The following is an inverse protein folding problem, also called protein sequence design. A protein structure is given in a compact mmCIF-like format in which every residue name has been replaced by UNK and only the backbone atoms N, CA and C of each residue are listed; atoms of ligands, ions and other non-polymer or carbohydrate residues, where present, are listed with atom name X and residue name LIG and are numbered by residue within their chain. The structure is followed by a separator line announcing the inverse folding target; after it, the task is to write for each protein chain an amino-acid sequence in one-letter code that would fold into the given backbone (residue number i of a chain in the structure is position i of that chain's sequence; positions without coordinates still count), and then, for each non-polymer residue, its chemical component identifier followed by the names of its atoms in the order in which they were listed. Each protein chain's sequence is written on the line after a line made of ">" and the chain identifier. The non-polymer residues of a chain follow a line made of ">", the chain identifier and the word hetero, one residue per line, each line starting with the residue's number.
data_IF_324833804292
#
_entry.id   IF_324833804292
#
_cell.length_a   1.000
_cell.length_b   1.000
_cell.length_c   1.000
_cell.angle_alpha   90.00
_cell.angle_beta   90.00
_cell.angle_gamma   90.00
#
_symmetry.space_group_name_H-M   'P 1'
#
loop_
_entity.id
_entity.type
_entity.pdbx_description
1 polymer ?
#
# COMPACT_ATOMS: atom_id res chain seq x y z
N UNK A 1 -11.23 -9.50 7.33
CA UNK A 1 -10.90 -7.84 7.65
C UNK A 1 -12.41 -7.04 7.46
N UNK A 2 -13.78 -7.41 7.20
CA UNK A 2 -14.50 -6.57 7.16
C UNK A 2 -15.07 -6.14 8.13
N UNK A 3 -15.46 -7.33 8.67
CA UNK A 3 -15.87 -7.32 10.62
C UNK A 3 -15.58 -6.37 11.40
N UNK A 4 -13.75 -5.73 11.35
CA UNK A 4 -12.62 -5.45 12.11
C UNK A 4 -13.11 -3.73 11.67
N UNK A 5 -13.17 -3.86 10.24
CA UNK A 5 -13.35 -2.14 10.07
C UNK A 5 -14.89 -1.56 10.21
N UNK A 6 -15.96 -2.70 10.41
CA UNK A 6 -16.84 -2.36 10.36
C UNK A 6 -16.90 -2.07 11.93
N UNK A 7 -16.29 -2.66 12.97
CA UNK A 7 -16.53 -2.39 14.45
C UNK A 7 -15.75 -1.35 14.54
N UNK A 8 -14.57 -1.08 14.23
CA UNK A 8 -14.08 0.44 14.02
C UNK A 8 -14.93 1.29 13.77
N UNK A 9 -15.02 1.36 12.57
CA UNK A 9 -16.09 3.19 12.28
C UNK A 9 -17.27 3.02 13.55
N UNK A 10 -18.09 1.76 14.11
CA UNK A 10 -18.54 2.14 15.32
C UNK A 10 -18.65 2.64 16.74
N UNK A 11 -17.17 1.69 17.00
CA UNK A 11 -16.60 1.69 18.11
C UNK A 11 -15.55 2.92 18.73
N UNK A 12 -14.97 3.53 17.22
CA UNK A 12 -13.55 4.38 17.38
C UNK A 12 -12.43 4.02 18.04
N UNK A 13 -12.23 2.60 17.36
CA UNK A 13 -11.10 1.67 18.15
C UNK A 13 -9.88 2.75 18.99
N UNK A 14 -9.16 2.16 19.65
CA UNK A 14 -7.87 2.92 19.87
C UNK A 14 -7.05 2.40 19.15
N UNK A 15 -5.89 3.55 18.40
CA UNK A 15 -4.70 3.17 17.12
C UNK A 15 -4.11 2.01 17.81
N UNK A 16 -3.80 1.33 18.80
CA UNK A 16 -3.42 0.29 19.53
C UNK A 16 -3.90 -0.69 18.61
N UNK A 17 -5.22 -1.04 18.86
CA UNK A 17 -6.12 -2.37 18.00
C UNK A 17 -6.05 -1.61 16.39
N UNK A 18 -6.05 -1.25 15.80
CA UNK A 18 -6.13 -0.65 14.73
C UNK A 18 -4.53 -1.20 14.06
N UNK A 19 -3.47 -1.35 14.99
CA UNK A 19 -2.46 -2.14 15.05
C UNK A 19 -2.22 -3.51 15.29
N UNK A 20 -3.23 -4.06 16.30
CA UNK A 20 -2.81 -5.38 17.14
C UNK A 20 -4.18 -6.40 16.36
N UNK A 21 -4.98 -5.89 15.88
CA UNK A 21 -6.03 -6.53 15.45
C UNK A 21 -6.16 -7.06 13.60
N UNK A 22 -4.99 -6.61 12.90
CA UNK A 22 -5.10 -6.86 11.51
C UNK A 22 -4.21 -8.17 11.27
N UNK A 23 -2.81 -7.96 12.32
CA UNK A 23 -1.87 -9.04 12.34
C UNK A 23 -2.86 -10.66 12.77
N UNK A 24 -3.46 -10.48 13.71
CA UNK A 24 -4.60 -11.34 14.27
C UNK A 24 -5.81 -11.81 12.93
N UNK A 25 -6.20 -10.43 12.13
CA UNK A 25 -7.10 -11.05 11.68
C UNK A 25 -6.27 -12.03 10.32
N UNK A 26 -4.46 -11.68 10.39
CA UNK A 26 -4.34 -12.45 9.04
C UNK A 26 -3.64 -13.54 8.98
N UNK A 27 -4.11 -14.34 10.52
CA UNK A 27 -3.08 -15.47 10.74
C UNK A 27 -4.03 -16.49 9.77
N UNK A 28 -5.45 -16.71 9.19
CA UNK A 28 -5.59 -17.71 8.25
C UNK A 28 -4.78 -17.98 7.00
N UNK A 29 -3.96 -16.52 6.60
CA UNK A 29 -3.40 -16.23 5.19
C UNK A 29 -2.06 -16.82 5.67
N UNK A 30 -1.77 -16.54 6.72
CA UNK A 30 -0.09 -16.87 7.64
C UNK A 30 0.04 -18.43 7.43
N UNK A 31 -1.25 -18.99 7.92
CA UNK A 31 -1.19 -20.52 8.10
C UNK A 31 -1.36 -21.56 6.85
N UNK A 32 -2.20 -20.66 6.08
CA UNK A 32 -2.46 -21.35 4.67
C UNK A 32 -1.41 -20.83 3.72
N UNK A 33 -0.22 -20.13 4.35
CA UNK A 33 1.16 -19.94 3.21
C UNK A 33 2.05 -21.20 3.18
N UNK A 34 1.56 -21.78 1.54
CA UNK A 34 2.70 -23.11 1.57
C UNK A 34 4.34 -22.30 0.60
N UNK A 35 4.45 -21.55 0.46
CA UNK A 35 5.67 -20.63 -0.17
C UNK A 35 7.05 -20.64 0.51
N UNK A 36 7.77 -20.38 -0.14
CA UNK A 36 9.58 -19.56 0.59
C UNK A 36 9.15 -19.08 1.23
N UNK A 37 10.32 -19.18 2.29
CA UNK A 37 10.64 -18.21 3.39
C UNK A 37 11.69 -17.13 2.77
N UNK A 38 12.64 -17.78 1.92
CA UNK A 38 13.46 -16.82 1.45
C UNK A 38 13.25 -16.40 0.25
N UNK A 39 14.56 -14.92 0.50
CA UNK A 39 14.22 -13.88 -0.52
C UNK A 39 15.53 -13.49 -0.83
N UNK A 40 15.18 -13.33 -2.17
CA UNK A 40 15.99 -12.63 -2.98
C UNK A 40 16.59 -11.60 -2.86
N UNK A 41 17.88 -10.92 -3.05
CA UNK A 41 18.05 -9.88 -2.48
C UNK A 41 18.39 -9.16 -3.81
N UNK A 42 18.09 -7.75 -4.14
CA UNK A 42 18.25 -7.25 -5.51
C UNK A 42 19.85 -6.86 -5.73
N UNK A 43 20.48 -7.14 -6.73
CA UNK A 43 21.41 -7.02 -7.56
C UNK A 43 22.65 -5.60 -7.13
N UNK A 44 21.87 -4.46 -7.15
CA UNK A 44 22.64 -3.53 -6.43
C UNK A 44 22.67 -3.11 -4.96
N UNK A 45 22.53 -4.17 -4.00
CA UNK A 45 22.57 -4.14 -2.70
C UNK A 45 23.35 -5.85 -2.34
N UNK A 46 23.58 -6.44 -3.42
CA UNK A 46 24.08 -7.43 -2.58
C UNK A 46 25.92 -7.52 -2.30
N UNK A 47 26.52 -6.57 -2.62
CA UNK A 47 28.13 -6.52 -2.01
C UNK A 47 27.50 -6.30 -0.68
N UNK A 48 26.94 -5.91 -0.30
CA UNK A 48 26.47 -5.25 1.51
C UNK A 48 26.87 -6.96 1.92
N UNK A 49 26.14 -7.89 1.61
CA UNK A 49 25.27 -9.33 2.34
C UNK A 49 26.34 -10.28 1.96
N UNK A 50 27.39 -10.05 0.75
CA UNK A 50 28.60 -11.19 0.54
C UNK A 50 28.92 -11.70 1.83
N UNK A 51 29.64 -12.89 1.48
CA UNK A 51 30.19 -13.67 2.83
C UNK A 51 31.69 -12.61 3.80
N UNK A 52 32.19 -11.87 2.86
CA UNK A 52 33.58 -10.71 3.49
C UNK A 52 32.85 -9.49 3.70
N UNK A 53 31.60 -9.67 3.50
CA UNK A 53 31.11 -8.11 3.96
C UNK A 53 30.63 -8.20 5.47
N UNK A 54 30.57 -7.20 6.21
CA UNK A 54 30.29 -6.69 7.82
C UNK A 54 28.91 -7.37 8.16
N UNK A 55 27.72 -6.96 7.23
CA UNK A 55 26.72 -7.16 7.36
C UNK A 55 26.50 -8.92 7.30
N UNK A 56 26.72 -9.78 6.37
CA UNK A 56 26.78 -11.23 6.33
C UNK A 56 27.32 -11.85 8.25
N UNK A 57 28.28 -11.17 8.34
CA UNK A 57 29.18 -11.56 9.88
C UNK A 57 27.60 -10.87 10.94
N UNK A 58 26.99 -10.36 10.61
CA UNK A 58 26.06 -9.88 11.42
C UNK A 58 24.69 -10.30 11.40
N UNK A 59 24.40 -10.06 10.63
CA UNK A 59 23.23 -11.09 10.06
C UNK A 59 22.97 -12.13 9.95
N UNK A 60 24.20 -13.23 9.10
CA UNK A 60 24.09 -14.72 9.03
C UNK A 60 23.75 -15.34 10.74
N UNK A 61 24.34 -15.61 11.58
CA UNK A 61 23.60 -15.93 12.98
C UNK A 61 22.40 -16.00 12.90
N UNK A 62 21.25 -14.82 12.72
CA UNK A 62 20.18 -14.76 12.76
C UNK A 62 19.00 -15.40 11.41
N UNK A 63 19.66 -14.90 10.50
CA UNK A 63 19.09 -14.65 9.30
C UNK A 63 20.10 -15.51 7.92
N UNK A 64 20.48 -16.80 8.01
CA UNK A 64 20.99 -17.76 7.19
C UNK A 64 21.08 -17.15 5.58
N UNK A 65 22.32 -16.28 4.96
CA UNK A 65 22.62 -15.69 3.85
C UNK A 65 23.56 -16.84 2.94
N UNK A 66 23.20 -16.64 1.70
CA UNK A 66 23.98 -17.55 0.94
C UNK A 66 25.10 -16.96 0.90
N UNK A 67 26.53 -17.43 0.43
CA UNK A 67 27.95 -16.97 0.21
C UNK A 67 27.52 -16.00 -0.43
N UNK A 68 26.93 -15.67 -1.87
CA UNK A 68 27.00 -14.60 -2.88
C UNK A 68 26.17 -13.09 -2.44
N UNK A 69 25.51 -13.52 -0.85
CA UNK A 69 24.88 -12.51 -0.61
C UNK A 69 23.47 -12.22 -1.65
N UNK A 70 23.07 -13.32 -2.34
CA UNK A 70 21.84 -13.48 -3.59
C UNK A 70 20.48 -13.59 -2.18
N UNK A 71 20.65 -14.91 -1.61
CA UNK A 71 19.15 -15.21 -1.04
C UNK A 71 19.98 -15.39 0.77
N UNK A 72 18.40 -14.62 0.90
CA UNK A 72 18.32 -14.30 2.64
C UNK A 72 17.00 -15.36 3.15
N UNK A 73 17.35 -16.34 3.93
CA UNK A 73 16.52 -17.04 4.76
C UNK A 73 15.95 -16.67 5.77
N UNK A 74 14.75 -15.92 5.40
CA UNK A 74 14.39 -15.07 6.46
C UNK A 74 13.22 -15.87 7.48
N UNK A 75 13.05 -16.94 6.68
CA UNK A 75 12.10 -18.05 8.07
C UNK A 75 10.70 -16.84 9.30
N UNK A 76 11.24 -17.21 10.17
CA UNK A 76 9.92 -16.64 11.09
C UNK A 76 9.55 -14.48 10.87
N UNK A 77 10.57 -14.52 10.31
CA UNK A 77 11.14 -12.61 9.78
C UNK A 77 10.06 -12.67 8.39
N UNK A 78 9.59 -13.41 7.74
CA UNK A 78 8.87 -13.54 6.15
C UNK A 78 7.62 -13.51 7.29
N UNK A 79 7.23 -14.56 7.66
CA UNK A 79 5.93 -14.53 8.52
C UNK A 79 5.73 -13.11 9.07
N UNK A 80 6.41 -12.16 9.53
CA UNK A 80 6.37 -11.28 10.32
C UNK A 80 6.23 -10.32 9.14
N UNK A 81 6.81 -10.05 8.42
CA UNK A 81 6.77 -9.42 7.10
C UNK A 81 5.41 -9.70 6.70
N UNK A 82 4.63 -10.75 6.21
CA UNK A 82 3.34 -10.86 5.74
C UNK A 82 2.24 -10.27 6.51
N UNK A 83 2.49 -10.55 7.92
CA UNK A 83 1.42 -9.98 8.63
C UNK A 83 1.64 -8.70 8.57
N UNK A 84 3.15 -8.18 8.73
CA UNK A 84 2.90 -6.36 8.48
C UNK A 84 2.57 -5.93 7.42
N UNK A 85 2.65 -6.91 6.07
CA UNK A 85 1.97 -6.34 4.94
C UNK A 85 0.77 -6.03 5.03
N UNK A 86 -0.02 -6.83 5.71
CA UNK A 86 -1.51 -6.97 5.69
C UNK A 86 -1.92 -6.13 6.90
N UNK A 87 -0.96 -5.43 8.04
CA UNK A 87 -1.19 -4.18 8.28
C UNK A 87 -0.74 -2.73 7.76
N UNK A 88 0.26 -2.97 6.79
CA UNK A 88 0.63 -1.71 5.76
C UNK A 88 -0.45 -1.45 5.55
N UNK A 89 -1.29 -2.19 4.40
CA UNK A 89 -1.82 -1.78 3.18
C UNK A 89 -2.88 -1.40 3.71
N UNK A 90 -3.43 -2.08 4.88
CA UNK A 90 -5.34 -1.42 5.13
C UNK A 90 -4.99 0.06 6.05
N UNK A 91 -3.83 0.13 6.87
CA UNK A 91 -3.40 1.46 7.39
C UNK A 91 -3.07 2.45 6.55
N UNK A 92 -2.16 2.17 5.38
CA UNK A 92 -1.82 2.90 4.52
C UNK A 92 -2.91 3.71 3.46
N UNK A 93 -3.74 2.69 3.06
CA UNK A 93 -5.22 3.60 2.37
C UNK A 93 -5.71 4.50 2.98
N UNK A 94 -6.33 4.24 4.65
CA UNK A 94 -6.69 4.44 5.77
C UNK A 94 -6.35 5.67 5.98
N UNK A 95 -5.04 6.37 5.81
CA UNK A 95 -4.29 7.16 6.60
C UNK A 95 -4.47 8.22 4.86
N UNK A 96 -4.26 7.60 3.64
CA UNK A 96 -4.35 8.67 2.35
C UNK A 96 -5.82 8.61 1.92
N UNK A 97 -6.50 9.00 2.76
CA UNK A 97 -8.21 9.56 2.85
C UNK A 97 -8.69 10.82 2.88
N UNK A 98 -10.19 11.15 2.63
CA UNK A 98 -10.30 12.41 3.44
C UNK A 98 -10.61 13.22 1.82
N UNK A 99 -10.78 12.73 1.15
CA UNK A 99 -11.70 13.53 -0.42
C UNK A 99 -12.22 12.85 -0.83
N UNK A 100 -13.38 12.88 -1.53
CA UNK A 100 -14.43 12.86 -1.92
C UNK A 100 -14.05 11.70 -3.07
N UNK A 101 -14.00 10.28 -3.39
CA UNK A 101 -13.84 9.32 -4.29
C UNK A 101 -12.12 8.93 -4.12
N UNK A 102 -11.23 9.25 -3.07
CA UNK A 102 -9.85 9.09 -2.84
C UNK A 102 -9.93 7.59 -2.54
N UNK A 103 -10.20 7.38 -1.53
CA UNK A 103 -9.87 5.83 -0.61
C UNK A 103 -10.63 4.82 -2.13
N UNK A 104 -11.68 5.09 -2.40
CA UNK A 104 -12.37 3.49 -3.59
C UNK A 104 -11.75 3.49 -4.83
N UNK A 105 -11.18 5.06 -5.42
CA UNK A 105 -10.35 5.35 -6.38
C UNK A 105 -9.12 4.70 -6.25
N UNK A 106 -8.35 5.27 -5.57
CA UNK A 106 -7.04 4.85 -5.64
C UNK A 106 -6.65 2.90 -5.44
N UNK A 107 -7.91 2.63 -4.59
CA UNK A 107 -8.00 0.95 -4.57
C UNK A 107 -8.46 0.67 -5.51
N UNK A 108 -9.14 1.19 -6.54
CA UNK A 108 -9.65 0.44 -7.93
C UNK A 108 -8.67 0.63 -8.78
N UNK A 109 -7.96 1.89 -9.37
CA UNK A 109 -6.61 2.42 -9.90
C UNK A 109 -5.54 0.66 -9.69
N UNK A 110 -4.89 0.51 -8.23
CA UNK A 110 -3.95 -0.72 -7.56
C UNK A 110 -4.95 -1.92 -7.81
N UNK A 111 -6.56 -2.06 -7.94
CA UNK A 111 -7.11 -3.39 -8.46
C UNK A 111 -6.80 -3.70 -9.76
N UNK A 112 -6.97 -2.82 -10.62
CA UNK A 112 -6.68 -2.92 -12.25
C UNK A 112 -5.73 -2.87 -12.24
N UNK A 113 -4.48 -2.57 -11.80
CA UNK A 113 -3.06 -2.71 -12.25
C UNK A 113 -2.61 -3.99 -11.63
N UNK A 114 -2.97 -4.83 -10.46
CA UNK A 114 -2.72 -6.04 -10.23
C UNK A 114 -3.59 -7.00 -10.79
N UNK A 115 -4.98 -6.98 -11.91
CA UNK A 115 -5.52 -7.62 -12.43
C UNK A 115 -4.96 -7.44 -13.97
N UNK A 116 -4.34 -6.14 -14.17
CA UNK A 116 -3.57 -6.21 -15.37
C UNK A 116 -2.13 -7.63 -15.16
N UNK A 117 -1.78 -6.59 -14.13
CA UNK A 117 -0.22 -7.90 -13.69
C UNK A 117 -0.67 -9.86 -13.59
N UNK A 118 -1.85 -9.66 -13.22
CA UNK A 118 -1.88 -11.57 -13.22
C UNK A 118 -2.19 -11.76 -14.50
N UNK A 119 -3.40 -10.65 -15.46
CA UNK A 119 -3.60 -11.28 -16.83
C UNK A 119 -1.64 -11.83 -17.28
N UNK A 120 -1.22 -10.55 -17.69
CA UNK A 120 -0.07 -10.72 -18.52
C UNK A 120 0.99 -11.69 -17.82
N UNK A 121 1.01 -12.06 -16.54
CA UNK A 121 2.20 -13.12 -16.38
C UNK A 121 1.27 -14.43 -16.74
N UNK A 122 -0.13 -14.56 -17.07
CA UNK A 122 -0.49 -15.71 -17.14
C UNK A 122 -0.28 -15.87 -18.84
N UNK A 123 -0.25 -14.78 -19.66
CA UNK A 123 -0.16 -14.50 -20.76
C UNK A 123 1.21 -14.92 -21.34
N UNK A 124 2.35 -14.43 -20.25
CA UNK A 124 3.83 -14.63 -20.57
C UNK A 124 4.17 -16.09 -20.12
N UNK A 125 3.05 -17.42 -19.70
CA UNK A 125 3.95 -18.94 -19.44
C UNK A 125 3.94 -18.46 -18.37
N UNK A 126 3.91 -17.79 -17.29
CA UNK A 126 5.08 -18.14 -16.00
C UNK A 126 4.76 -19.69 -15.14
N UNK A 127 5.79 -19.49 -14.60
CA UNK A 127 5.43 -20.79 -14.18
C UNK A 127 4.90 -20.84 -12.59
N UNK A 128 3.64 -21.55 -12.19
CA UNK A 128 2.83 -21.45 -11.50
C UNK A 128 1.77 -20.29 -11.34
N UNK A 129 1.39 -20.62 -12.46
CA UNK A 129 -0.09 -19.80 -13.40
C UNK A 129 -1.17 -19.61 -12.39
N UNK A 130 -1.54 -21.03 -11.48
CA UNK A 130 -2.34 -20.94 -10.33
C UNK A 130 -2.45 -20.10 -9.39
N UNK A 131 -1.67 -19.68 -9.17
CA UNK A 131 -1.38 -17.90 -8.16
C UNK A 131 -2.20 -16.93 -8.32
N UNK A 132 -1.96 -16.19 -10.26
CA UNK A 132 -2.45 -15.37 -10.68
C UNK A 132 -3.59 -16.26 -10.77
N UNK A 133 -3.84 -17.20 -11.11
CA UNK A 133 -5.98 -17.28 -11.37
C UNK A 133 -6.28 -16.98 -9.76
N UNK A 134 -5.59 -17.84 -9.02
CA UNK A 134 -6.60 -17.45 -7.29
C UNK A 134 -6.35 -15.84 -7.21
N UNK A 135 -5.67 -15.08 -7.76
CA UNK A 135 -5.71 -13.75 -7.24
C UNK A 135 -6.45 -13.34 -8.51
N UNK A 136 -6.70 -13.19 -9.52
CA UNK A 136 -8.03 -13.17 -9.96
C UNK A 136 -9.31 -13.58 -9.73
N UNK A 137 -9.58 -14.14 -9.08
CA UNK A 137 -10.86 -15.33 -8.37
C UNK A 137 -10.99 -14.08 -6.90
N UNK A 138 -10.12 -13.27 -6.54
CA UNK A 138 -10.14 -12.10 -5.77
C UNK A 138 -10.59 -11.12 -6.02
N UNK A 139 -9.84 -10.43 -7.41
CA UNK A 139 -9.80 -9.16 -7.48
C UNK A 139 -10.78 -8.54 -8.72
N UNK A 140 -11.17 -9.74 -9.19
CA UNK A 140 -12.38 -9.39 -10.73
C UNK A 140 -13.71 -8.88 -9.44
N UNK A 141 -13.76 -9.80 -8.72
CA UNK A 141 -15.39 -9.37 -7.59
C UNK A 141 -15.27 -8.21 -7.09
N UNK A 142 -13.84 -8.21 -6.57
CA UNK A 142 -13.15 -6.90 -5.76
C UNK A 142 -13.33 -5.18 -6.48
N UNK A 143 -13.36 -5.41 -7.71
CA UNK A 143 -12.97 -4.01 -8.83
C UNK A 143 -14.86 -4.38 -8.93
N UNK A 144 -15.07 -5.14 -9.29
CA UNK A 144 -16.56 -4.86 -9.77
C UNK A 144 -17.58 -4.39 -8.13
N UNK A 145 -17.77 -4.70 -7.04
CA UNK A 145 -17.76 -3.87 -5.89
C UNK A 145 -17.66 -3.11 -6.01
N UNK A 146 -16.21 -2.49 -5.59
CA UNK A 146 -15.62 -1.20 -5.50
C UNK A 146 -15.62 -0.28 -6.78
N UNK A 147 -16.34 -0.82 -7.74
CA UNK A 147 -16.69 0.18 -9.17
C UNK A 147 -18.50 0.44 -8.42
N UNK A 148 -18.77 -0.17 -7.79
CA UNK A 148 -20.35 0.12 -7.78
C UNK A 148 -20.38 1.41 -6.57
N UNK A 149 -19.81 0.93 -5.14
CA UNK A 149 -19.26 2.31 -4.42
C UNK A 149 -18.71 3.16 -4.96
N UNK A 150 -17.71 3.31 -5.40
CA UNK A 150 -17.25 4.39 -6.24
C UNK A 150 -18.26 5.36 -7.20
N UNK A 151 -19.05 4.60 -7.40
CA UNK A 151 -20.48 5.59 -8.12
C UNK A 151 -21.36 6.29 -7.20
N UNK A 152 -21.13 6.04 -6.24
CA UNK A 152 -21.99 6.59 -5.01
C UNK A 152 -21.21 7.46 -4.30
N UNK A 153 -19.93 7.12 -4.05
CA UNK A 153 -18.76 7.30 -3.45
C UNK A 153 -17.89 8.76 -4.13
N UNK A 154 -17.75 9.17 -5.48
CA UNK A 154 -17.16 10.00 -6.31
C UNK A 154 -17.89 11.47 -5.80
N UNK A 155 -17.31 12.20 -6.13
CA UNK A 155 -17.23 13.98 -5.67
C UNK A 155 -19.04 14.07 -6.69
N UNK A 156 -19.72 14.80 -6.23
CA UNK A 156 -20.17 14.70 -4.72
C UNK A 156 -20.85 13.65 -4.31
N UNK A 157 -19.83 13.23 -3.21
CA UNK A 157 -20.25 11.77 -2.67
C UNK A 157 -21.45 11.88 -1.88
N UNK A 158 -22.47 10.89 -1.90
CA UNK A 158 -23.50 10.35 -1.33
C UNK A 158 -23.36 9.47 -0.20
N UNK A 159 -22.48 9.27 -0.36
CA UNK A 159 -22.28 7.65 1.09
C UNK A 159 -20.54 7.85 1.07
N UNK A 160 -19.96 7.72 2.53
CA UNK A 160 -18.78 7.42 2.62
C UNK A 160 -18.15 5.83 2.81
N UNK A 161 -17.04 5.21 2.64
CA UNK A 161 -16.58 4.05 2.38
C UNK A 161 -15.80 3.75 3.75
N UNK A 162 -15.79 4.49 4.79
CA UNK A 162 -15.00 3.96 6.18
C UNK A 162 -14.06 3.48 6.22
N UNK A 163 -14.06 2.98 8.02
CA UNK A 163 -12.23 2.06 7.77
C UNK A 163 -12.62 1.12 7.29
N UNK A 164 -14.12 0.51 7.16
CA UNK A 164 -14.53 -1.07 6.94
C UNK A 164 -13.83 -1.61 5.66
N UNK A 165 -14.20 -0.13 4.54
CA UNK A 165 -13.80 -0.33 3.03
C UNK A 165 -11.98 -0.55 3.28
N UNK A 166 -11.25 0.53 3.85
CA UNK A 166 -10.11 0.88 4.26
C UNK A 166 -9.39 -1.10 4.33
N UNK A 167 -9.36 -1.36 5.49
CA UNK A 167 -9.45 -2.47 6.02
C UNK A 167 -9.98 -3.96 4.83
N UNK A 168 -11.20 -3.95 4.32
CA UNK A 168 -11.63 -4.48 3.32
C UNK A 168 -10.60 -4.64 2.29
N UNK A 169 -10.01 -3.37 1.74
CA UNK A 169 -9.01 -3.16 0.35
C UNK A 169 -7.82 -3.64 0.93
N UNK A 170 -7.31 -3.13 1.78
CA UNK A 170 -5.57 -3.11 2.39
C UNK A 170 -5.74 -4.51 2.29
N UNK A 171 -6.42 -5.56 2.92
CA UNK A 171 -6.67 -7.14 3.07
C UNK A 171 -6.42 -8.00 1.57
N UNK A 172 -7.78 -7.26 0.82
CA UNK A 172 -7.71 -7.69 -0.25
C UNK A 172 -6.43 -8.12 -1.08
N UNK A 173 -5.63 -6.70 -0.87
CA UNK A 173 -4.23 -6.61 -1.99
C UNK A 173 -3.15 -7.83 -1.20
N UNK A 174 -3.11 -7.28 0.30
CA UNK A 174 -2.30 -8.28 0.76
C UNK A 174 -2.42 -9.55 0.87
N UNK A 175 -3.88 -10.42 0.30
CA UNK A 175 -3.63 -11.50 0.27
C UNK A 175 -3.59 -11.93 -1.16
N UNK A 176 -3.74 -11.29 -1.97
CA UNK A 176 -3.46 -11.33 -3.43
C UNK A 176 -2.18 -11.11 -3.52
N UNK A 177 -1.46 -10.32 -3.08
CA UNK A 177 -0.08 -10.09 -2.99
C UNK A 177 1.12 -11.49 -2.51
N UNK A 178 0.39 -12.00 -1.22
CA UNK A 178 1.20 -12.98 -0.61
C UNK A 178 0.82 -14.07 -1.22
N UNK A 179 -0.12 -14.44 -1.81
CA UNK A 179 -0.89 -15.74 -2.14
C UNK A 179 0.10 -16.00 -3.68
N UNK A 180 -0.33 -14.62 -4.27
CA UNK A 180 0.64 -14.77 -5.22
C UNK A 180 1.81 -14.43 -5.60
N UNK A 181 2.41 -14.10 -4.46
CA UNK A 181 3.91 -14.19 -4.60
C UNK A 181 4.24 -12.90 -5.49
N UNK A 182 3.52 -12.49 -5.26
CA UNK A 182 4.25 -10.44 -5.83
C UNK A 182 4.11 -9.28 -5.15
N UNK A 183 4.28 -9.61 -3.89
CA UNK A 183 4.05 -8.82 -2.72
C UNK A 183 5.09 -8.06 -3.45
N UNK A 184 5.96 -7.96 -3.75
CA UNK A 184 7.30 -6.95 -4.05
C UNK A 184 6.56 -6.23 -5.30
N UNK A 185 6.09 -6.52 -6.05
CA UNK A 185 4.97 -5.45 -7.61
C UNK A 185 3.86 -5.20 -6.86
N UNK A 186 3.21 -5.57 -5.60
CA UNK A 186 1.80 -5.00 -5.32
C UNK A 186 2.23 -3.67 -4.60
N UNK A 187 4.08 -4.00 -3.59
CA UNK A 187 4.38 -2.30 -3.26
C UNK A 187 4.61 -1.21 -3.53
N UNK A 188 5.23 -2.08 -4.67
CA UNK A 188 5.35 -0.60 -5.95
C UNK A 188 3.72 -0.07 -6.48
N UNK A 189 3.19 -0.70 -6.65
CA UNK A 189 1.77 -0.28 -6.86
C UNK A 189 1.54 0.24 -5.91
N UNK A 190 1.34 0.17 -4.93
CA UNK A 190 1.54 1.10 -3.31
C UNK A 190 1.61 2.15 -3.33
N UNK A 191 2.92 2.54 -4.22
CA UNK A 191 3.81 3.82 -4.25
C UNK A 191 3.30 4.93 -3.55
N UNK A 192 2.28 5.72 -3.69
CA UNK A 192 1.45 7.02 -3.31
C UNK A 192 1.39 6.63 -2.14
N UNK A 193 0.77 5.66 -1.65
CA UNK A 193 0.88 5.18 -0.24
C UNK A 193 1.79 5.03 0.76
N UNK A 194 2.56 4.29 0.24
CA UNK A 194 4.47 4.43 0.50
C UNK A 194 4.69 5.43 0.97
N UNK A 195 4.86 6.51 -0.19
CA UNK A 195 5.47 8.08 0.11
C UNK A 195 4.12 8.89 1.27
N UNK A 196 2.98 8.45 1.15
CA UNK A 196 2.12 9.07 1.91
C UNK A 196 2.58 8.77 3.54
N UNK A 197 2.58 7.59 3.47
CA UNK A 197 2.88 6.89 4.98
C UNK A 197 4.47 7.45 5.35
N UNK A 198 5.40 7.22 4.41
CA UNK A 198 6.64 7.89 4.81
C UNK A 198 7.02 9.30 5.41
N UNK A 199 5.95 10.20 4.89
CA UNK A 199 6.23 11.54 5.06
C UNK A 199 5.59 11.90 6.10
N UNK A 200 3.97 10.59 6.69
CA UNK A 200 3.14 10.80 7.27
C UNK A 200 4.10 10.60 8.80
N UNK A 201 5.22 9.99 8.71
CA UNK A 201 5.62 9.30 9.95
C UNK A 201 6.07 10.31 11.06
N UNK A 202 6.68 11.40 10.83
CA UNK A 202 6.96 12.30 12.09
C UNK A 202 5.72 12.89 13.04
N UNK A 203 4.50 12.47 12.17
CA UNK A 203 3.51 12.75 12.72
C UNK A 203 2.75 11.61 13.70
N UNK A 204 2.86 11.15 13.03
CA UNK A 204 2.44 9.32 13.07
C UNK A 204 3.11 8.75 14.51
N UNK A 205 4.36 9.08 14.30
CA UNK A 205 5.55 9.08 15.60
C UNK A 205 5.23 9.71 16.91
N UNK A 206 4.45 10.77 16.76
CA UNK A 206 4.09 12.01 17.47
C UNK A 206 5.54 12.55 18.11
N UNK A 207 6.48 12.58 17.33
CA UNK A 207 7.61 13.62 16.86
C UNK A 207 7.42 15.21 16.47
N UNK A 208 6.22 15.26 15.47
CA UNK A 208 5.71 16.04 15.31
C UNK A 208 4.18 16.36 16.01
N UNK A 209 3.59 17.71 16.47
CA UNK A 209 1.84 17.32 16.75
C UNK A 209 1.24 16.51 15.56
N UNK A 210 0.06 15.73 15.94
CA UNK A 210 -0.50 15.58 14.91
C UNK A 210 -2.08 15.67 15.35
N UNK A 211 -2.56 16.52 14.61
CA UNK A 211 -3.86 16.86 15.21
C UNK A 211 -4.80 15.09 14.86
N UNK A 212 -6.03 15.22 15.07
CA UNK A 212 -7.17 14.33 14.97
C UNK A 212 -7.60 14.31 13.62
N UNK A 213 -7.69 15.12 12.65
CA UNK A 213 -8.23 15.39 11.42
C UNK A 213 -6.72 16.42 10.09
N UNK A 214 -6.35 15.39 9.63
CA UNK A 214 -5.35 16.37 8.41
C UNK A 214 -5.73 15.89 7.43
N UNK A 215 -7.20 16.59 6.90
CA UNK A 215 -7.89 16.97 6.02
C UNK A 215 -7.28 18.24 5.05
N UNK A 216 -7.46 18.41 4.12
CA UNK A 216 -7.25 19.77 3.07
C UNK A 216 -8.84 20.16 4.02
N UNK A 217 -8.43 21.81 4.43
CA UNK A 217 -9.35 22.75 4.67
C UNK A 217 -10.14 23.35 3.37
N UNK A 218 -11.42 23.65 3.52
CA UNK A 218 -12.37 23.82 2.67
C UNK A 218 -12.90 25.68 2.99
N UNK A 219 -12.44 26.66 2.16
CA UNK A 219 -12.64 28.00 2.06
C UNK A 219 -13.89 28.29 1.33
N UNK A 220 -14.89 28.83 2.28
CA UNK A 220 -16.19 28.93 1.35
C UNK A 220 -16.33 29.70 0.32
N UNK A 221 -15.74 31.29 0.98
CA UNK A 221 -15.16 31.86 -0.40
C UNK A 221 -14.67 31.78 -1.32
N UNK A 222 -13.73 30.90 -1.64
CA UNK A 222 -13.07 30.48 -3.11
C UNK A 222 -13.72 29.09 -3.71
N UNK A 223 -14.36 28.42 -2.57
CA UNK A 223 -14.90 27.72 -3.24
C UNK A 223 -14.19 26.06 -3.18
N UNK A 224 -12.72 26.61 -2.99
CA UNK A 224 -11.37 25.46 -3.16
C UNK A 224 -11.11 24.67 -1.74
N UNK A 225 -10.44 23.86 -1.85
CA UNK A 225 -9.68 23.22 -0.77
C UNK A 225 -7.90 24.05 -0.62
N UNK A 226 -7.84 23.84 0.58
CA UNK A 226 -6.36 24.69 0.89
C UNK A 226 -5.60 23.91 1.89
N UNK A 227 -4.30 23.55 2.21
CA UNK A 227 -3.64 22.95 2.86
C UNK A 227 -4.33 23.24 4.34
N UNK A 228 -4.01 22.22 4.84
CA UNK A 228 -4.26 22.46 6.43
C UNK A 228 -3.18 22.59 7.34
N UNK A 229 -3.27 23.09 8.62
CA UNK A 229 -1.74 23.07 9.02
C UNK A 229 -1.47 22.40 10.78
N UNK A 230 -0.35 22.27 10.76
CA UNK A 230 -0.17 21.34 12.17
C UNK A 230 -0.51 21.69 13.49
N UNK A 231 -0.35 22.91 13.04
CA UNK A 231 -1.11 23.48 14.37
C UNK A 231 -2.13 24.92 14.01
N UNK A 232 -2.86 25.34 14.68
CA UNK A 232 -3.49 26.59 14.48
C UNK A 232 -2.58 27.94 13.75
N UNK A 233 -1.60 28.13 14.61
CA UNK A 233 -1.04 29.28 14.51
C UNK A 233 0.53 28.53 13.35
N UNK A 234 0.60 27.66 13.05
CA UNK A 234 1.41 26.85 12.15
C UNK A 234 1.48 27.55 10.74
N UNK A 235 2.99 28.30 10.23
CA UNK A 235 3.12 28.23 9.21
C UNK A 235 3.14 26.79 7.99
N UNK A 236 3.25 25.68 8.72
CA UNK A 236 3.82 23.78 7.93
C UNK A 236 1.95 23.43 7.70
N UNK A 237 2.38 22.94 6.90
CA UNK A 237 1.09 22.31 6.58
C UNK A 237 1.56 20.74 6.93
N UNK A 238 0.21 20.24 7.36
CA UNK A 238 0.07 18.93 7.60
C UNK A 238 0.51 17.75 6.75
N UNK A 239 1.65 16.93 7.00
CA UNK A 239 2.42 15.92 6.97
C UNK A 239 1.54 14.85 5.77
N UNK A 240 1.07 15.23 4.91
CA UNK A 240 0.48 14.23 3.61
C UNK A 240 0.69 14.41 2.53
N UNK A 241 0.61 13.44 1.87
CA UNK A 241 0.48 13.86 0.41
C UNK A 241 -0.47 14.57 -0.33
N UNK A 242 -1.66 14.59 0.24
CA UNK A 242 -2.75 15.50 -0.06
C UNK A 242 -2.36 17.13 -0.31
N UNK A 243 -2.32 17.73 1.55
CA UNK A 243 -1.36 18.28 1.57
C UNK A 243 -0.43 18.99 0.54
N UNK A 244 0.43 18.25 0.56
CA UNK A 244 1.33 18.37 -0.56
C UNK A 244 0.99 19.01 -1.58
N UNK A 245 0.66 18.51 -2.37
CA UNK A 245 -0.39 18.92 -3.75
C UNK A 245 -0.61 20.28 -4.06
N UNK A 246 -1.88 19.93 -2.78
CA UNK A 246 -2.04 21.80 -2.42
C UNK A 246 -0.84 22.85 -2.37
N UNK A 247 0.01 22.13 -1.30
CA UNK A 247 1.03 23.34 -1.43
C UNK A 247 1.69 23.29 -2.45
N UNK A 248 2.04 22.54 -3.30
CA UNK A 248 3.37 22.36 -4.58
C UNK A 248 1.99 23.38 -5.92
N UNK A 249 0.89 22.75 -5.68
CA UNK A 249 -0.07 23.01 -7.14
C UNK A 249 -1.01 24.06 -7.26
N UNK A 250 -0.95 24.73 -5.38
CA UNK A 250 -1.59 25.72 -5.10
C UNK A 250 -3.61 25.15 -4.57
N UNK A 251 -4.22 25.83 -4.16
CA UNK A 251 -5.07 25.71 -3.93
C UNK A 251 -6.54 25.12 -5.16
N UNK A 252 -7.11 23.86 -4.87
CA UNK A 252 -8.08 23.77 -6.41
C UNK A 252 -9.34 23.18 -5.76
N UNK A 253 -10.01 22.88 -6.59
CA UNK A 253 -11.42 22.26 -6.01
C UNK A 253 -11.44 20.86 -5.90
N UNK A 254 -11.89 20.09 -4.96
CA UNK A 254 -11.82 18.89 -4.36
C UNK A 254 -11.73 17.54 -5.35
N UNK A 255 -12.95 17.83 -6.39
CA UNK A 255 -13.45 16.87 -7.93
C UNK A 255 -11.56 17.23 -8.87
N UNK A 256 -11.48 18.43 -8.89
CA UNK A 256 -10.14 18.08 -9.70
C UNK A 256 -8.62 17.99 -8.42
N UNK A 257 -8.77 18.14 -7.33
CA UNK A 257 -7.80 17.15 -6.39
C UNK A 257 -7.95 15.86 -6.42
N UNK A 258 -9.02 14.88 -6.20
CA UNK A 258 -9.07 13.73 -6.52
C UNK A 258 -8.54 13.22 -7.85
N UNK A 259 -8.64 13.50 -9.19
CA UNK A 259 -8.39 13.42 -10.32
C UNK A 259 -6.81 13.64 -9.88
N UNK A 260 -6.17 14.52 -10.06
CA UNK A 260 -4.76 14.81 -9.85
C UNK A 260 -4.19 13.93 -8.47
N UNK A 261 -4.69 13.43 -7.57
CA UNK A 261 -4.10 12.52 -7.17
C UNK A 261 -4.28 10.79 -7.38
N UNK A 262 -5.22 10.63 -8.41
CA UNK A 262 -6.08 9.45 -9.05
C UNK A 262 -4.83 9.20 -10.04
N UNK A 263 -4.55 10.22 -10.80
CA UNK A 263 -3.60 10.29 -12.32
C UNK A 263 -1.96 10.48 -11.80
N UNK A 264 -1.81 10.60 -10.29
CA UNK A 264 -0.51 10.28 -10.16
C UNK A 264 -0.61 8.93 -9.55
N UNK A 265 -1.47 8.38 -8.93
CA UNK A 265 -1.55 6.63 -8.89
C UNK A 265 -1.29 5.65 -9.76
N UNK A 266 -2.05 6.26 -10.85
CA UNK A 266 -1.51 5.46 -12.59
C UNK A 266 -0.19 5.84 -12.52
N UNK A 267 0.16 7.15 -12.70
CA UNK A 267 1.52 7.00 -12.82
C UNK A 267 2.47 6.52 -12.53
N UNK A 268 2.00 6.14 -11.06
CA UNK A 268 2.95 5.38 -10.30
C UNK A 268 2.86 4.08 -10.68
N UNK A 269 1.52 3.37 -10.89
CA UNK A 269 1.16 2.13 -11.29
C UNK A 269 1.83 1.63 -12.58
N UNK A 270 2.01 2.80 -13.80
CA UNK A 270 2.45 2.50 -15.07
C UNK A 270 4.42 2.26 -14.56
N UNK A 271 4.61 3.40 -13.83
CA UNK A 271 6.33 3.35 -13.73
C UNK A 271 6.64 1.99 -13.06
N UNK A 272 5.29 1.25 -12.01
CA UNK A 272 5.89 0.28 -11.49
C UNK A 272 5.80 -0.80 -12.39
N UNK A 273 4.99 -1.13 -13.56
CA UNK A 273 5.12 -1.86 -14.72
C UNK A 273 5.86 -1.69 -15.94
N UNK A 274 6.97 -1.09 -15.65
CA UNK A 274 7.98 -0.26 -16.47
C UNK A 274 9.47 -0.96 -15.95
N UNK A 275 9.41 -0.70 -14.26
CA UNK A 275 10.32 -1.45 -13.47
C UNK A 275 9.94 -3.17 -13.32
N UNK A 276 8.99 -3.77 -13.43
CA UNK A 276 8.62 -5.41 -12.99
C UNK A 276 9.20 -5.53 -14.94
N UNK A 277 8.70 -4.88 -16.21
CA UNK A 277 9.11 -5.31 -16.93
C UNK A 277 10.31 -5.25 -17.90
N UNK A 278 10.46 -3.86 -17.47
CA UNK A 278 11.27 -3.10 -18.78
C UNK A 278 12.87 -3.18 -17.54
N UNK A 279 12.86 -3.09 -16.40
CA UNK A 279 14.24 -3.21 -15.87
C UNK A 279 14.53 -4.07 -14.56
N UNK A 280 13.99 -5.00 -14.52
CA UNK A 280 13.97 -6.31 -13.54
C UNK A 280 15.28 -7.37 -13.77
N UNK A 281 15.25 -7.10 -15.28
CA UNK A 281 17.29 -7.83 -15.58
C UNK A 281 18.25 -6.82 -14.64
N UNK A 282 18.23 -5.66 -14.40
CA UNK A 282 19.14 -4.79 -13.93
C UNK A 282 19.45 -4.80 -12.34
N UNK A 283 17.99 -5.92 -12.03
CA UNK A 283 17.56 -6.09 -10.39
C UNK A 283 17.92 -7.64 -10.02
N UNK A 284 17.01 -8.44 -10.82
CA UNK A 284 17.25 -9.66 -10.53
C UNK A 284 18.03 -10.79 -11.87
N UNK A 285 18.74 -12.12 -11.54
CA UNK A 285 19.27 -12.47 -12.60
C UNK A 285 18.26 -13.97 -13.06
N UNK A 286 17.03 -13.61 -12.34
CA UNK A 286 16.03 -14.69 -13.23
C UNK A 286 14.76 -13.69 -13.32
N UNK A 287 14.47 -13.04 -14.41
CA UNK A 287 13.39 -11.94 -15.33
C UNK A 287 12.79 -12.97 -15.50
N UNK A 288 11.44 -13.54 -14.90
CA UNK A 288 10.13 -14.30 -15.39
C UNK A 288 8.91 -13.31 -15.18
#
# INVERSE_FOLDING_TARGET
>A
MILLGFTDDLSDLRWRHKLLFPPLASLPLLINYAGLTAVVLPKPVRFLFEKDAVMYTLLNPIVPLSDGGEIAELGLFYYLYMGLMAVFCTNAINIYAGVNGLEAGQSFVIGAAVVVQNVVQILLGHDNENFHYLSLMFMVPYLATTLGLLRHNWYPSRVFVGDTFCYYAGMTFAVSGILGHFSKTLLLFFLPQVLNFLYSLPQLLKIVPCPRHRLPKFNAKTGLLEPSTITPESTRSNYTIINLFLVVFGPMKENRLVLTLLAFQVLCCALAFYIRYGLSSYFYDFVH
#
